data_IF_802311040208
#
_entry.id   IF_802311040208
#
_cell.length_a   1.000
_cell.length_b   1.000
_cell.length_c   1.000
_cell.angle_alpha   90.00
_cell.angle_beta   90.00
_cell.angle_gamma   90.00
#
_symmetry.space_group_name_H-M   'P 1'
#
loop_
_entity.id
_entity.type
_entity.pdbx_description
1 polymer ?
#
# COMPACT_ATOMS: atom_id res chain seq x y z
N UNK A 1 19.52 -9.20 2.30
CA UNK A 1 19.72 -9.07 4.05
C UNK A 1 18.98 -10.11 5.42
N UNK A 2 17.87 -9.59 4.96
CA UNK A 2 16.52 -10.55 6.03
C UNK A 2 16.89 -11.93 5.91
N UNK A 3 17.44 -13.00 5.23
CA UNK A 3 18.09 -13.71 4.90
C UNK A 3 18.91 -14.77 5.66
N UNK A 4 19.91 -13.77 6.47
CA UNK A 4 20.78 -13.95 7.30
C UNK A 4 20.66 -13.77 8.20
N UNK A 5 19.37 -13.01 9.12
CA UNK A 5 18.84 -12.99 10.14
C UNK A 5 18.06 -14.41 10.78
N UNK A 6 18.45 -14.69 11.80
CA UNK A 6 18.61 -16.25 12.81
C UNK A 6 17.02 -16.05 12.96
N UNK A 7 16.52 -17.19 12.41
CA UNK A 7 14.86 -17.04 12.86
C UNK A 7 14.86 -18.00 14.07
N UNK A 8 13.82 -17.93 14.80
CA UNK A 8 13.38 -19.11 15.52
C UNK A 8 12.31 -19.64 14.99
N UNK A 9 12.10 -21.05 14.55
CA UNK A 9 10.87 -21.65 14.54
C UNK A 9 9.49 -21.39 15.55
N UNK A 10 8.74 -20.53 14.76
CA UNK A 10 7.43 -20.40 15.88
C UNK A 10 6.42 -20.86 15.24
N UNK A 11 5.07 -21.88 15.71
CA UNK A 11 4.11 -22.39 14.89
C UNK A 11 2.96 -21.07 14.91
N UNK A 12 3.47 -20.46 15.72
CA UNK A 12 2.26 -19.53 15.93
C UNK A 12 2.53 -18.44 14.85
N UNK A 13 3.49 -18.23 14.35
CA UNK A 13 3.45 -17.10 13.13
C UNK A 13 2.77 -17.86 11.73
N UNK A 14 1.85 -17.56 11.58
CA UNK A 14 1.20 -17.53 10.16
C UNK A 14 1.79 -16.86 8.92
N UNK A 15 2.84 -15.17 9.18
CA UNK A 15 3.01 -14.84 8.11
C UNK A 15 4.43 -14.28 8.88
N UNK A 16 5.35 -14.22 8.61
CA UNK A 16 6.66 -13.67 9.23
C UNK A 16 6.99 -12.94 7.47
N UNK A 17 8.54 -12.24 8.15
CA UNK A 17 9.35 -11.49 7.25
C UNK A 17 9.65 -11.85 6.27
N UNK A 18 9.63 -13.80 5.37
CA UNK A 18 10.08 -14.12 4.84
C UNK A 18 9.78 -14.16 3.73
N UNK A 19 8.27 -14.01 3.53
CA UNK A 19 7.41 -13.73 2.22
C UNK A 19 7.06 -12.46 1.43
N UNK A 20 7.88 -11.17 2.36
CA UNK A 20 7.30 -9.81 2.05
C UNK A 20 6.30 -9.49 1.73
N UNK A 21 5.44 -9.68 3.41
CA UNK A 21 3.80 -9.83 3.03
C UNK A 21 3.73 -8.29 3.64
N UNK A 22 2.82 -7.76 3.41
CA UNK A 22 2.10 -6.41 4.17
C UNK A 22 2.37 -6.54 5.52
N UNK A 23 1.89 -7.32 6.62
CA UNK A 23 2.00 -7.23 7.82
C UNK A 23 2.39 -8.91 8.44
N UNK A 24 2.98 -8.69 9.40
CA UNK A 24 3.56 -9.91 10.76
C UNK A 24 1.78 -10.61 10.65
N UNK A 25 1.75 -11.81 10.89
CA UNK A 25 0.74 -12.41 11.42
C UNK A 25 0.99 -13.29 12.53
N UNK A 26 0.61 -13.23 13.21
CA UNK A 26 0.84 -14.36 15.17
C UNK A 26 -0.55 -14.63 15.52
N UNK A 27 -0.62 -15.94 15.23
CA UNK A 27 -1.74 -16.84 15.68
C UNK A 27 -1.65 -16.94 17.35
N UNK A 28 -2.61 -16.23 17.93
CA UNK A 28 -3.01 -16.70 19.31
C UNK A 28 -4.02 -17.24 19.79
N UNK A 29 -5.32 -17.87 19.34
CA UNK A 29 -6.40 -18.62 19.76
C UNK A 29 -6.76 -19.48 18.18
N UNK A 30 -7.10 -20.32 18.25
CA UNK A 30 -7.74 -21.04 17.19
C UNK A 30 -8.98 -19.91 15.96
N UNK A 31 -9.37 -19.20 17.01
CA UNK A 31 -10.50 -18.32 16.11
C UNK A 31 -9.62 -16.73 16.29
N UNK A 32 -8.48 -16.36 16.70
CA UNK A 32 -7.95 -15.28 16.77
C UNK A 32 -6.02 -14.86 16.28
N UNK A 33 -5.66 -14.42 15.36
CA UNK A 33 -4.55 -13.62 15.15
C UNK A 33 -4.56 -12.57 15.06
N UNK A 34 -3.39 -12.00 15.72
CA UNK A 34 -2.91 -10.47 15.55
C UNK A 34 -2.40 -10.42 14.07
N UNK A 35 -2.41 -9.01 13.52
CA UNK A 35 -1.74 -8.23 12.30
C UNK A 35 -0.95 -7.13 13.24
N UNK A 36 0.09 -7.15 12.44
CA UNK A 36 1.32 -6.52 13.42
C UNK A 36 1.98 -5.58 11.92
N UNK A 37 2.42 -4.49 12.06
CA UNK A 37 2.91 -3.74 10.98
C UNK A 37 3.60 -2.59 12.17
N UNK A 38 4.38 -1.83 10.82
CA UNK A 38 5.08 -0.18 11.54
C UNK A 38 4.89 0.54 10.09
N UNK A 39 4.64 1.43 9.90
CA UNK A 39 4.88 2.59 8.93
C UNK A 39 5.45 3.99 9.25
N UNK A 40 6.37 4.72 9.07
CA UNK A 40 6.58 5.88 9.36
C UNK A 40 7.37 6.62 8.29
N UNK A 41 7.16 7.63 7.91
CA UNK A 41 7.93 8.78 7.11
C UNK A 41 7.83 9.92 7.05
N UNK A 42 9.09 10.66 6.21
CA UNK A 42 9.18 12.32 5.92
C UNK A 42 7.62 12.88 5.40
N UNK A 43 7.50 13.90 5.58
CA UNK A 43 6.41 15.08 5.05
C UNK A 43 6.29 14.79 3.37
N UNK A 44 4.94 14.21 3.00
CA UNK A 44 4.95 14.36 1.35
C UNK A 44 3.69 15.46 0.97
N UNK A 45 3.43 16.50 2.04
CA UNK A 45 2.47 17.51 1.61
C UNK A 45 2.85 18.23 2.91
N UNK A 46 2.79 19.48 2.21
CA UNK A 46 3.04 20.82 3.52
C UNK A 46 1.92 21.24 4.66
N UNK A 47 0.78 20.72 4.37
CA UNK A 47 0.10 20.40 5.61
C UNK A 47 -0.14 19.60 6.42
N UNK A 48 0.36 19.97 7.65
CA UNK A 48 0.57 19.21 8.64
C UNK A 48 -0.93 18.45 8.79
N UNK A 49 -1.74 18.65 9.52
CA UNK A 49 -2.89 17.70 9.84
C UNK A 49 -3.29 16.20 8.61
N UNK A 50 -3.33 17.34 7.56
CA UNK A 50 -2.87 16.31 6.04
C UNK A 50 -1.99 15.55 6.17
N UNK A 51 -0.81 15.34 6.56
CA UNK A 51 0.39 14.66 6.76
C UNK A 51 -0.01 13.86 7.64
N UNK A 52 -0.25 13.86 8.64
CA UNK A 52 -0.69 12.96 10.23
C UNK A 52 -1.89 12.25 9.85
N UNK A 53 -3.05 12.30 8.79
CA UNK A 53 -4.10 11.83 8.70
C UNK A 53 -4.07 10.75 7.14
N UNK A 54 -2.99 11.37 6.64
CA UNK A 54 -2.81 10.26 5.67
C UNK A 54 -1.55 9.04 5.98
N UNK A 55 -0.76 9.58 6.68
CA UNK A 55 0.24 8.39 7.81
C UNK A 55 -0.25 7.85 8.31
N UNK A 56 -1.30 8.10 8.95
CA UNK A 56 -1.69 7.09 9.84
C UNK A 56 -3.12 6.08 8.59
N UNK A 57 -3.57 6.54 7.25
CA UNK A 57 -3.83 6.04 6.60
C UNK A 57 -3.10 5.19 5.97
N UNK A 58 -2.08 5.61 5.61
CA UNK A 58 -0.89 4.66 5.01
C UNK A 58 -0.71 3.50 6.01
N UNK A 59 -0.52 3.59 7.54
CA UNK A 59 -0.07 2.73 8.55
C UNK A 59 -1.32 1.42 9.02
N UNK A 60 -2.53 2.19 8.85
CA UNK A 60 -3.80 1.20 8.61
C UNK A 60 -4.10 0.19 7.48
N UNK A 61 -3.33 0.45 6.20
CA UNK A 61 -3.76 0.02 4.82
C UNK A 61 -3.35 -1.61 4.99
N UNK A 62 -1.68 -2.13 5.51
CA UNK A 62 -1.19 -3.23 5.61
C UNK A 62 -2.29 -4.11 6.24
N UNK A 63 -3.27 -3.64 7.35
CA UNK A 63 -4.01 -4.82 8.15
C UNK A 63 -5.18 -4.70 7.50
N UNK A 64 -5.21 -3.80 6.42
CA UNK A 64 -6.63 -4.11 5.40
C UNK A 64 -5.82 -5.21 4.22
N UNK A 65 -4.98 -4.68 3.97
CA UNK A 65 -4.58 -5.89 2.73
C UNK A 65 -4.53 -7.15 3.32
N UNK A 66 -4.31 -7.70 4.64
CA UNK A 66 -4.14 -8.97 5.38
C UNK A 66 -5.68 -9.18 5.62
N UNK A 67 -6.79 -8.47 5.33
CA UNK A 67 -7.93 -9.13 5.41
C UNK A 67 -8.18 -8.76 7.19
N UNK A 68 -7.57 -8.16 7.85
CA UNK A 68 -7.53 -7.38 9.16
C UNK A 68 -8.66 -6.39 9.27
N UNK A 69 -8.75 -6.20 10.77
CA UNK A 69 -9.47 -4.86 11.34
C UNK A 69 -8.45 -4.48 12.30
N UNK A 70 -8.01 -3.41 11.94
CA UNK A 70 -7.23 -2.57 13.19
C UNK A 70 -7.91 -2.39 14.45
N UNK A 71 -7.26 -2.68 15.54
CA UNK A 71 -7.64 -2.23 16.75
C UNK A 71 -7.19 -1.49 17.71
N UNK A 72 -5.84 -1.04 17.24
CA UNK A 72 -4.77 -0.29 18.45
C UNK A 72 -3.59 0.05 17.44
N UNK A 73 -3.04 1.20 18.17
CA UNK A 73 -2.13 1.81 17.22
C UNK A 73 -1.26 2.56 18.88
N UNK A 74 0.05 2.62 18.59
CA UNK A 74 1.45 3.51 18.91
C UNK A 74 2.06 4.30 17.79
N UNK A 75 1.98 5.61 18.65
CA UNK A 75 2.66 6.49 17.46
C UNK A 75 4.16 6.52 17.46
N UNK A 76 4.57 6.57 16.60
CA UNK A 76 5.94 6.84 16.37
C UNK A 76 6.42 8.47 15.97
N UNK A 77 6.98 9.32 16.77
CA UNK A 77 7.90 10.35 16.40
C UNK A 77 8.70 10.75 16.76
N UNK A 78 9.23 11.94 15.14
CA UNK A 78 10.99 11.87 15.37
C UNK A 78 10.47 13.61 15.01
N UNK A 79 10.79 14.37 15.63
CA UNK A 79 10.64 15.56 15.03
C UNK A 79 11.89 16.66 16.00
N UNK A 80 12.29 17.55 15.25
CA UNK A 80 13.25 18.37 15.52
C UNK A 80 12.70 19.23 17.15
N UNK A 81 13.74 19.11 17.74
CA UNK A 81 14.15 19.77 19.24
C UNK A 81 13.50 21.39 19.20
N UNK A 82 13.58 21.94 18.25
CA UNK A 82 13.13 23.82 18.53
C UNK A 82 12.36 23.63 16.97
N UNK A 83 11.52 22.13 16.85
CA UNK A 83 10.59 22.53 15.81
C UNK A 83 9.28 23.52 16.62
N UNK A 84 8.39 23.72 15.72
CA UNK A 84 7.03 24.22 16.29
C UNK A 84 6.39 23.37 16.69
N UNK A 85 5.36 23.45 17.94
CA UNK A 85 4.67 22.89 18.62
C UNK A 85 3.56 22.54 17.76
N UNK A 86 2.72 23.86 17.27
CA UNK A 86 1.98 24.01 16.50
C UNK A 86 1.58 22.97 15.20
N UNK A 87 3.17 22.76 14.37
CA UNK A 87 2.80 21.94 13.41
C UNK A 87 2.98 20.71 13.93
N UNK A 88 3.36 19.99 14.92
CA UNK A 88 3.31 18.75 15.88
C UNK A 88 2.35 18.98 16.13
N UNK A 89 1.25 19.06 16.96
CA UNK A 89 -0.09 19.43 17.28
C UNK A 89 -0.80 18.94 16.14
N UNK A 90 -0.98 19.29 15.03
CA UNK A 90 -1.48 19.86 13.85
C UNK A 90 -1.26 18.05 13.28
N UNK A 91 -0.20 17.42 13.13
CA UNK A 91 0.19 16.28 12.33
C UNK A 91 -0.38 14.78 13.84
N UNK A 92 -0.51 15.31 14.77
CA UNK A 92 -0.97 14.41 15.83
C UNK A 92 -2.33 13.93 15.78
N UNK A 93 -2.94 15.29 15.43
CA UNK A 93 -4.74 15.11 15.44
C UNK A 93 -5.13 15.30 13.96
N UNK A 94 -4.47 15.02 12.73
CA UNK A 94 -4.79 14.87 11.73
C UNK A 94 -4.85 13.06 11.73
N UNK A 95 -3.70 12.45 12.02
CA UNK A 95 -3.38 11.25 12.58
C UNK A 95 -4.70 10.41 13.24
N UNK A 96 -4.72 11.20 14.69
CA UNK A 96 -5.81 10.67 15.55
C UNK A 96 -7.16 10.89 14.85
N UNK A 97 -7.79 11.75 14.27
CA UNK A 97 -8.95 11.63 13.93
C UNK A 97 -9.12 10.19 12.78
N UNK A 98 -7.98 10.17 12.34
CA UNK A 98 -7.78 9.19 10.89
C UNK A 98 -7.96 7.96 11.77
N UNK A 99 -7.30 7.37 12.80
CA UNK A 99 -7.66 6.29 13.69
C UNK A 99 -8.73 6.15 14.39
N UNK A 100 -9.47 7.48 14.75
CA UNK A 100 -10.88 7.45 14.83
C UNK A 100 -12.08 7.00 13.83
N UNK A 101 -11.76 7.31 12.68
CA UNK A 101 -11.84 7.03 11.63
C UNK A 101 -12.28 4.94 11.37
N UNK A 102 -10.70 5.08 11.48
CA UNK A 102 -10.71 3.54 11.56
C UNK A 102 -11.04 2.49 12.82
N UNK A 103 -11.70 3.32 13.67
CA UNK A 103 -11.96 2.65 15.16
C UNK A 103 -10.51 1.94 15.76
N UNK A 104 -9.88 2.30 15.29
CA UNK A 104 -8.36 2.33 15.99
C UNK A 104 -7.78 3.65 17.41
N UNK A 105 -7.60 2.56 18.30
CA UNK A 105 -7.21 3.22 19.37
C UNK A 105 -6.15 3.38 19.70
N UNK A 106 -5.73 4.42 19.70
CA UNK A 106 -4.51 5.23 19.94
C UNK A 106 -3.97 4.68 21.56
N UNK A 107 -3.29 4.05 21.95
CA UNK A 107 -2.60 3.43 22.97
C UNK A 107 -1.51 4.12 23.74
N UNK A 108 -0.78 5.02 22.68
CA UNK A 108 0.71 6.08 23.32
C UNK A 108 1.95 5.71 22.48
N UNK A 109 2.43 6.18 22.43
CA UNK A 109 3.74 5.88 21.29
C UNK A 109 5.11 6.28 21.76
N UNK A 110 6.17 7.05 21.19
CA UNK A 110 7.52 7.34 21.36
C UNK A 110 7.95 8.57 20.56
N UNK A 111 8.45 9.33 20.85
CA UNK A 111 8.66 10.23 20.31
C UNK A 111 10.53 10.23 20.64
N UNK A 112 11.44 11.11 19.80
CA UNK A 112 12.63 11.66 19.98
C UNK A 112 13.17 12.62 19.00
N UNK A 113 13.94 13.19 19.19
CA UNK A 113 14.62 14.39 18.78
C UNK A 113 15.48 13.98 17.31
N UNK A 114 14.82 14.24 16.32
CA UNK A 114 15.62 13.76 15.02
C UNK A 114 15.47 15.17 14.00
N UNK A 115 16.23 16.43 13.27
CA UNK A 115 16.33 16.94 12.82
C UNK A 115 15.83 16.90 11.15
N UNK A 116 15.38 15.44 11.24
CA UNK A 116 13.95 15.26 10.52
C UNK A 116 12.09 15.50 10.96
N UNK A 117 11.16 15.48 10.67
CA UNK A 117 10.06 15.17 10.88
C UNK A 117 10.24 13.80 10.40
N UNK A 118 9.42 12.70 11.17
CA UNK A 118 9.01 11.83 10.17
C UNK A 118 7.60 11.38 11.33
N UNK A 119 6.87 10.38 10.84
CA UNK A 119 5.81 10.71 11.67
C UNK A 119 5.12 9.06 11.18
N UNK A 120 4.34 8.26 12.17
CA UNK A 120 4.12 7.04 11.80
C UNK A 120 3.51 6.54 13.05
N UNK A 121 2.75 4.81 12.48
CA UNK A 121 2.27 4.51 13.66
C UNK A 121 2.87 2.49 13.23
N UNK A 122 2.38 2.15 14.41
CA UNK A 122 2.97 0.54 14.63
C UNK A 122 1.34 0.38 15.10
N UNK A 123 0.85 -0.59 13.92
CA UNK A 123 -0.18 -0.81 14.13
C UNK A 123 -0.52 -2.37 14.32
N UNK A 124 -1.71 -2.46 15.36
CA UNK A 124 -2.45 -3.86 15.74
C UNK A 124 -3.44 -4.31 14.94
N UNK A 125 -3.81 -5.10 14.67
CA UNK A 125 -4.90 -5.42 13.96
C UNK A 125 -5.39 -7.05 14.90
N UNK A 126 -6.66 -7.50 13.99
CA UNK A 126 -7.09 -9.04 14.69
C UNK A 126 -7.68 -9.46 12.81
N UNK A 127 -7.68 -10.66 12.79
CA UNK A 127 -8.15 -11.64 11.59
C UNK A 127 -7.89 -13.07 12.27
N UNK A 128 -8.95 -13.52 11.74
CA UNK A 128 -9.27 -15.00 12.18
C UNK A 128 -8.37 -15.30 10.88
N UNK A 129 -6.86 -17.01 11.58
CA UNK A 129 -6.23 -17.22 11.07
C UNK A 129 -6.55 -17.96 9.67
N UNK A 130 -7.96 -18.32 9.75
CA UNK A 130 -8.21 -18.64 8.31
C UNK A 130 -8.45 -18.13 6.91
N UNK A 131 -8.73 -16.82 7.48
CA UNK A 131 -8.98 -15.47 7.20
C UNK A 131 -7.68 -14.40 6.23
N UNK A 132 -6.72 -15.09 6.92
CA UNK A 132 -5.64 -14.21 6.66
C UNK A 132 -5.43 -14.19 5.10
N UNK A 133 -5.21 -12.73 4.38
CA UNK A 133 -5.00 -12.59 2.91
C UNK A 133 -3.80 -12.09 2.63
N UNK A 134 -2.49 -13.26 2.67
CA UNK A 134 -1.52 -13.24 2.01
C UNK A 134 -1.04 -12.49 0.55
N UNK A 135 0.44 -11.63 0.63
CA UNK A 135 0.53 -11.42 -0.96
C UNK A 135 0.86 -12.52 -1.98
N UNK A 136 1.08 -13.77 -1.03
CA UNK A 136 1.24 -14.93 -1.62
C UNK A 136 0.03 -15.55 -2.37
N UNK A 137 -0.45 -16.22 -3.21
CA UNK A 137 -1.78 -16.69 -3.06
C UNK A 137 -2.22 -16.80 -4.40
N UNK A 138 -1.85 -15.82 -5.58
CA UNK A 138 -2.67 -15.76 -6.57
C UNK A 138 -2.63 -17.45 -7.28
N UNK A 139 -3.99 -17.67 -8.10
CA UNK A 139 -3.91 -18.87 -8.86
C UNK A 139 -3.99 -18.38 -10.26
N UNK A 140 -3.32 -19.33 -10.75
CA UNK A 140 -3.64 -18.83 -12.79
C UNK A 140 -4.73 -19.28 -13.13
N UNK A 141 -5.45 -18.27 -13.88
CA UNK A 141 -6.82 -18.13 -14.25
C UNK A 141 -7.54 -16.84 -13.13
N UNK A 142 -7.04 -16.40 -12.35
CA UNK A 142 -7.45 -15.66 -11.58
C UNK A 142 -7.76 -14.03 -12.20
N UNK A 143 -8.10 -12.86 -12.18
CA UNK A 143 -8.40 -11.59 -12.04
C UNK A 143 -7.86 -10.68 -11.42
N UNK A 144 -7.12 -9.87 -12.09
CA UNK A 144 -6.13 -8.86 -11.45
C UNK A 144 -7.44 -7.54 -11.23
N UNK A 145 -7.45 -7.31 -10.01
CA UNK A 145 -8.06 -5.74 -9.94
C UNK A 145 -7.43 -4.96 -8.56
N UNK A 146 -7.27 -3.47 -9.04
CA UNK A 146 -6.68 -2.65 -8.21
C UNK A 146 -8.13 -1.71 -7.88
N UNK A 147 -7.40 -0.66 -6.34
CA UNK A 147 -9.20 -0.43 -6.30
C UNK A 147 -8.78 1.31 -5.79
N UNK A 148 -7.71 2.16 -6.24
CA UNK A 148 -7.13 2.81 -6.42
C UNK A 148 -6.67 3.63 -7.52
N UNK A 149 -6.39 5.01 -8.37
CA UNK A 149 -5.45 5.42 -9.14
C UNK A 149 -4.36 5.77 -8.45
N UNK A 150 -3.26 5.28 -9.11
CA UNK A 150 -1.87 5.44 -9.15
C UNK A 150 -1.71 7.13 -9.75
N UNK A 151 -0.43 7.00 -9.17
CA UNK A 151 0.53 8.59 -9.79
C UNK A 151 0.58 9.94 -8.38
N UNK A 152 0.13 9.61 -7.24
CA UNK A 152 0.75 10.35 -6.29
C UNK A 152 2.48 10.48 -5.97
N UNK A 153 3.15 9.89 -6.03
CA UNK A 153 4.53 10.12 -6.37
C UNK A 153 5.13 11.08 -6.96
N UNK A 154 4.41 11.05 -8.39
CA UNK A 154 4.86 11.72 -9.46
C UNK A 154 4.03 13.35 -9.21
N UNK A 155 2.97 13.14 -8.27
CA UNK A 155 2.52 14.48 -8.44
C UNK A 155 3.01 15.43 -7.02
N UNK A 156 3.13 14.27 -5.76
CA UNK A 156 3.86 14.72 -4.92
C UNK A 156 5.44 15.57 -5.42
N UNK A 157 5.93 15.00 -6.31
CA UNK A 157 7.43 15.73 -7.19
C UNK A 157 6.91 16.97 -7.97
N UNK A 158 5.80 16.86 -8.18
CA UNK A 158 5.45 17.78 -9.48
C UNK A 158 4.53 19.18 -8.26
N UNK A 159 4.29 18.52 -7.17
CA UNK A 159 4.27 20.02 -6.25
C UNK A 159 5.42 20.52 -5.54
N UNK A 160 6.42 19.86 -5.14
CA UNK A 160 7.94 20.42 -4.77
C UNK A 160 8.77 20.95 -5.97
N UNK A 161 8.10 20.92 -7.03
CA UNK A 161 8.48 21.66 -8.37
C UNK A 161 8.38 22.80 -8.89
N UNK A 162 6.94 22.91 -8.03
CA UNK A 162 5.94 24.22 -8.16
C UNK A 162 5.30 24.13 -9.67
N UNK A 163 5.10 23.19 -10.21
CA UNK A 163 4.29 22.22 -11.43
C UNK A 163 2.72 22.41 -11.64
N UNK A 164 2.40 21.35 -9.96
CA UNK A 164 1.43 20.82 -10.03
C UNK A 164 0.22 21.43 -9.44
N UNK A 165 -1.09 21.65 -10.36
CA UNK A 165 -2.09 22.33 -10.41
C UNK A 165 -3.12 22.25 -8.91
N UNK A 166 -3.47 22.88 -8.00
CA UNK A 166 -4.27 22.90 -6.91
C UNK A 166 -4.98 21.84 -7.36
N UNK A 167 -5.86 21.70 -7.79
CA UNK A 167 -6.91 20.40 -8.05
C UNK A 167 -6.89 18.85 -8.10
N UNK A 168 -5.20 18.91 -8.95
CA UNK A 168 -4.51 17.29 -8.88
C UNK A 168 -3.73 17.06 -7.35
N UNK A 169 -3.30 17.83 -6.76
CA UNK A 169 -2.95 17.75 -5.49
C UNK A 169 -3.93 17.88 -4.49
N UNK A 170 -5.34 18.03 -4.94
CA UNK A 170 -6.01 18.08 -3.50
C UNK A 170 -6.83 16.08 -4.26
N UNK A 171 -6.84 16.32 -5.42
CA UNK A 171 -7.63 14.78 -5.80
C UNK A 171 -6.45 13.78 -5.35
N UNK A 172 -5.03 13.64 -5.31
CA UNK A 172 -4.03 12.79 -4.60
C UNK A 172 -4.11 13.12 -3.00
N UNK A 173 -4.26 14.07 -2.45
CA UNK A 173 -4.51 14.06 -0.97
C UNK A 173 -5.91 13.30 -0.46
N UNK A 174 -7.06 13.23 -1.22
CA UNK A 174 -7.78 12.64 -1.18
C UNK A 174 -8.06 11.35 -1.49
N UNK A 175 -7.32 10.39 -2.17
CA UNK A 175 -6.97 9.46 -2.38
C UNK A 175 -6.33 8.55 -1.44
N UNK A 176 -4.94 9.80 -0.94
CA UNK A 176 -4.13 9.03 0.02
C UNK A 176 -4.57 9.20 1.30
N UNK A 177 -5.96 9.87 1.82
CA UNK A 177 -6.77 9.87 3.09
C UNK A 177 -7.78 8.93 3.11
N UNK A 178 -8.49 8.32 2.07
CA UNK A 178 -8.85 7.54 1.92
C UNK A 178 -8.71 6.33 2.30
N UNK A 179 -9.36 5.34 3.27
CA UNK A 179 -9.04 4.29 3.56
C UNK A 179 -9.20 2.86 2.80
N UNK A 180 -8.51 2.13 3.23
CA UNK A 180 -8.35 0.29 2.52
C UNK A 180 -9.83 -0.29 3.03
N UNK A 181 -10.70 0.75 4.09
CA UNK A 181 -11.79 -0.25 4.88
C UNK A 181 -12.62 -0.72 4.48
N UNK A 182 -13.01 -0.15 3.54
CA UNK A 182 -14.28 -0.25 2.39
C UNK A 182 -13.96 -1.65 1.47
N UNK A 183 -13.05 -1.63 0.84
CA UNK A 183 -12.43 -2.16 0.17
C UNK A 183 -12.13 -3.48 0.98
N UNK A 184 -11.38 -3.67 1.88
CA UNK A 184 -11.20 -5.11 2.45
C UNK A 184 -12.72 -5.60 2.81
N UNK A 185 -13.41 -4.98 3.66
CA UNK A 185 -14.78 -5.15 3.83
C UNK A 185 -15.76 -5.82 2.75
N UNK A 186 -15.18 -5.63 1.28
CA UNK A 186 -16.48 -6.21 0.42
C UNK A 186 -15.27 -6.71 0.01
N UNK A 187 -14.22 -7.20 -0.23
CA UNK A 187 -13.31 -8.46 -0.87
C UNK A 187 -13.30 -9.70 0.36
N UNK A 188 -13.85 -9.70 1.97
CA UNK A 188 -14.05 -10.66 2.66
C UNK A 188 -15.14 -11.13 2.19
N UNK A 189 -16.22 -10.92 1.66
CA UNK A 189 -16.95 -11.61 0.83
C UNK A 189 -17.02 -12.87 -0.08
N UNK A 190 -15.90 -12.64 -0.90
CA UNK A 190 -15.15 -13.52 -1.83
C UNK A 190 -14.15 -14.46 -2.02
N UNK A 191 -13.95 -15.33 -2.80
CA UNK A 191 -12.91 -15.86 -2.29
C UNK A 191 -11.19 -15.10 -3.17
N UNK A 192 -11.27 -14.28 -2.47
CA UNK A 192 -9.67 -13.81 -2.15
C UNK A 192 -8.73 -14.63 -2.37
N UNK A 193 -7.74 -14.97 -3.18
CA UNK A 193 -6.65 -15.47 -3.45
C UNK A 193 -5.40 -14.78 -2.71
N UNK A 194 -4.93 -13.96 -3.31
CA UNK A 194 -3.75 -12.80 -2.82
C UNK A 194 -4.07 -11.49 -2.71
N UNK A 195 -3.49 -10.71 -2.03
CA UNK A 195 -4.16 -9.09 -1.61
C UNK A 195 -2.84 -8.30 -0.90
N UNK A 196 -2.51 -7.48 -2.10
CA UNK A 196 -1.11 -6.36 -1.02
C UNK A 196 -1.94 -5.01 -1.09
N UNK A 197 -1.34 -3.96 -0.80
CA UNK A 197 -1.56 -2.52 -1.03
C UNK A 197 -0.29 -2.16 -1.76
N UNK A 198 -0.87 -1.18 -2.47
CA UNK A 198 0.35 -0.96 -3.22
C UNK A 198 1.03 0.34 -2.81
N UNK A 199 2.15 0.23 -1.84
CA UNK A 199 2.79 1.73 -1.55
C UNK A 199 4.24 1.85 -2.47
N UNK A 200 5.39 1.60 -1.33
CA UNK A 200 6.47 2.83 -1.93
C UNK A 200 7.45 1.91 -3.03
N UNK A 201 7.01 0.72 -3.37
CA UNK A 201 7.57 -0.16 -4.71
C UNK A 201 6.71 0.44 -5.98
N UNK A 202 5.67 0.84 -6.06
CA UNK A 202 4.41 1.00 -6.83
C UNK A 202 4.20 -0.15 -7.20
N UNK A 203 3.44 -0.05 -8.53
CA UNK A 203 2.16 -1.40 -8.80
C UNK A 203 2.92 -2.08 -9.34
N UNK A 204 3.90 -2.26 -10.05
CA UNK A 204 4.96 -2.73 -10.55
C UNK A 204 6.28 -4.00 -9.30
N UNK A 205 6.34 -3.10 -8.41
CA UNK A 205 7.19 -3.73 -7.23
C UNK A 205 6.27 -4.86 -6.64
N UNK A 206 5.10 -4.16 -6.12
CA UNK A 206 4.20 -5.32 -5.46
C UNK A 206 3.50 -6.08 -6.20
N UNK A 207 3.11 -6.17 -7.33
CA UNK A 207 2.89 -6.91 -8.59
C UNK A 207 4.26 -8.69 -8.73
N UNK A 208 4.95 -7.85 -8.45
CA UNK A 208 6.61 -8.88 -8.70
C UNK A 208 6.17 -9.80 -7.11
N UNK A 209 6.33 -9.11 -6.15
CA UNK A 209 6.15 -9.71 -4.68
C UNK A 209 5.07 -10.68 -4.88
N UNK A 210 4.11 -10.43 -5.20
CA UNK A 210 2.74 -11.57 -5.34
C UNK A 210 3.26 -12.77 -6.61
N UNK A 211 3.80 -12.23 -7.57
CA UNK A 211 3.82 -12.92 -8.97
C UNK A 211 5.02 -14.19 -8.46
N UNK A 212 6.13 -13.86 -7.49
CA UNK A 212 7.33 -14.21 -7.35
C UNK A 212 6.61 -15.27 -6.14
N UNK A 213 6.39 -15.12 -4.97
CA UNK A 213 5.21 -15.95 -3.85
C UNK A 213 4.35 -16.35 -4.30
N UNK A 214 3.75 -16.56 -5.50
CA UNK A 214 3.10 -17.05 -5.72
C UNK A 214 2.84 -17.94 -7.10
N UNK A 215 4.55 -18.05 -7.70
CA UNK A 215 4.52 -18.73 -8.35
C UNK A 215 4.03 -18.54 -10.04
N UNK A 216 3.72 -17.61 -10.10
CA UNK A 216 3.03 -16.97 -11.51
C UNK A 216 3.16 -16.02 -12.29
N UNK A 217 2.69 -15.96 -13.13
CA UNK A 217 2.90 -14.53 -14.00
C UNK A 217 1.67 -13.86 -14.09
N UNK A 218 1.87 -12.82 -13.63
CA UNK A 218 1.01 -11.84 -13.47
C UNK A 218 1.12 -10.90 -14.65
N UNK A 219 -0.08 -10.69 -15.64
CA UNK A 219 -0.39 -10.16 -17.21
C UNK A 219 -0.80 -8.59 -16.71
N UNK A 220 -0.57 -7.59 -16.62
CA UNK A 220 -1.12 -6.09 -16.28
C UNK A 220 -1.36 -5.30 -17.33
N UNK A 221 -2.74 -5.41 -17.82
CA UNK A 221 -3.21 -4.38 -18.68
C UNK A 221 -3.16 -2.60 -18.64
N UNK A 222 -2.03 -2.17 -19.05
CA UNK A 222 -1.31 -0.92 -18.71
C UNK A 222 -2.43 0.37 -19.11
N UNK A 223 -3.54 0.12 -20.29
CA UNK A 223 -4.61 0.94 -20.66
C UNK A 223 -5.68 0.94 -19.55
N UNK A 224 -5.89 -0.33 -18.89
CA UNK A 224 -6.88 -0.81 -17.74
C UNK A 224 -6.18 0.32 -16.33
N UNK A 225 -4.91 0.34 -16.47
CA UNK A 225 -4.68 1.55 -15.31
C UNK A 225 -5.30 2.49 -14.87
N UNK A 226 -5.64 3.06 -14.01
CA UNK A 226 -6.45 4.30 -13.96
C UNK A 226 -4.62 5.30 -13.17
N UNK A 227 -4.95 6.58 -13.71
CA UNK A 227 -3.70 7.65 -12.92
C UNK A 227 -4.59 8.88 -12.29
N UNK A 228 -3.90 9.28 -11.67
CA UNK A 228 -4.75 10.38 -11.42
C UNK A 228 -4.71 11.45 -11.69
N UNK A 229 -5.51 12.32 -11.71
CA UNK A 229 -5.52 14.15 -12.38
C UNK A 229 -4.13 14.50 -12.60
N UNK A 230 -3.23 14.91 -14.01
CA UNK A 230 -2.54 15.62 -13.96
C UNK A 230 -1.15 14.57 -14.03
N UNK A 231 -1.08 13.60 -13.38
CA UNK A 231 -0.17 12.44 -13.30
C UNK A 231 0.55 12.31 -14.58
N UNK A 232 0.00 11.55 -15.48
CA UNK A 232 0.47 11.65 -16.82
C UNK A 232 1.32 12.78 -17.30
N UNK A 233 0.77 13.73 -17.22
CA UNK A 233 1.10 15.39 -17.24
C UNK A 233 2.47 15.57 -16.54
N UNK A 234 2.45 15.69 -15.76
CA UNK A 234 3.54 15.98 -14.97
C UNK A 234 4.47 14.43 -14.81
N UNK A 235 4.71 13.43 -14.89
CA UNK A 235 5.66 12.63 -15.31
C UNK A 235 6.43 12.99 -16.92
N UNK A 236 5.42 13.54 -17.68
CA UNK A 236 6.33 13.83 -19.25
C UNK A 236 7.16 15.09 -19.11
N UNK A 237 6.75 16.11 -17.93
CA UNK A 237 7.31 16.82 -17.76
C UNK A 237 8.20 16.94 -17.01
N UNK A 238 8.70 15.63 -16.96
CA UNK A 238 10.11 15.45 -15.57
C UNK A 238 9.72 15.32 -14.18
N UNK A 239 8.46 15.41 -14.18
CA UNK A 239 8.78 15.12 -12.50
C UNK A 239 8.43 13.64 -12.34
N UNK A 240 9.66 13.30 -11.90
CA UNK A 240 9.91 11.67 -11.34
C UNK A 240 10.74 11.71 -10.36
N UNK A 241 10.15 11.26 -9.14
CA UNK A 241 10.48 10.93 -8.14
C UNK A 241 11.60 9.93 -8.05
N UNK A 242 12.07 9.86 -7.11
CA UNK A 242 13.57 9.18 -6.68
C UNK A 242 13.34 7.98 -6.80
N UNK A 243 12.45 7.56 -6.23
CA UNK A 243 12.42 6.07 -6.17
C UNK A 243 11.81 5.58 -6.97
N UNK A 244 11.21 5.47 -8.04
CA UNK A 244 10.69 5.57 -9.30
C UNK A 244 12.00 4.75 -10.46
N UNK A 245 13.38 5.46 -10.14
CA UNK A 245 14.30 4.78 -10.70
C UNK A 245 14.33 3.29 -10.11
N UNK A 246 14.80 3.55 -8.77
CA UNK A 246 15.14 2.54 -7.54
C UNK A 246 14.21 1.16 -8.08
N UNK A 247 12.49 1.77 -7.88
CA UNK A 247 11.71 0.37 -7.99
C UNK A 247 11.87 -0.54 -9.34
N UNK A 248 12.15 0.70 -10.91
CA UNK A 248 12.58 0.13 -11.87
C UNK A 248 13.79 -0.61 -11.88
N UNK A 249 14.72 -0.49 -11.46
CA UNK A 249 16.22 -1.31 -11.07
C UNK A 249 15.60 -2.81 -10.73
N UNK A 250 15.22 -2.28 -9.62
CA UNK A 250 14.18 -3.39 -8.44
C UNK A 250 13.67 -4.63 -8.99
N UNK A 251 12.86 -4.31 -10.57
CA UNK A 251 12.24 -4.95 -10.94
C UNK A 251 12.66 -5.40 -12.57
N UNK A 252 13.76 -4.77 -12.60
CA UNK A 252 14.11 -4.88 -14.30
C UNK A 252 14.16 -6.63 -14.56
N UNK A 253 14.81 -7.39 -14.18
CA UNK A 253 14.91 -8.75 -14.41
C UNK A 253 13.95 -9.60 -14.68
N UNK A 254 12.26 -9.24 -14.05
CA UNK A 254 11.34 -9.58 -13.43
C UNK A 254 10.37 -8.98 -14.88
N UNK A 255 10.15 -8.20 -15.42
CA UNK A 255 9.52 -7.74 -16.73
C UNK A 255 9.43 -8.19 -17.96
N UNK A 256 8.43 -8.48 -18.26
CA UNK A 256 8.58 -7.98 -20.35
C UNK A 256 7.12 -7.66 -20.55
N UNK A 257 7.55 -6.80 -21.88
CA UNK A 257 6.75 -5.51 -22.07
C UNK A 257 7.14 -4.67 -22.01
N UNK A 258 6.87 -3.51 -22.44
CA UNK A 258 6.52 -1.85 -21.94
C UNK A 258 5.40 -0.90 -22.21
N UNK A 259 5.18 0.04 -21.65
CA UNK A 259 4.09 0.95 -22.16
C UNK A 259 4.72 2.48 -22.53
N UNK A 260 3.56 3.19 -22.58
CA UNK A 260 3.55 4.47 -23.13
C UNK A 260 3.09 5.35 -21.47
N UNK A 261 3.10 4.70 -20.78
CA UNK A 261 2.78 4.79 -19.39
C UNK A 261 3.81 4.10 -18.09
N UNK A 262 4.80 3.73 -18.69
CA UNK A 262 5.72 2.54 -18.16
C UNK A 262 6.36 3.36 -16.55
N UNK A 263 6.81 4.60 -17.16
CA UNK A 263 7.45 5.54 -15.19
C UNK A 263 6.11 5.39 -14.38
N UNK A 264 4.70 5.32 -14.92
CA UNK A 264 4.12 5.57 -13.87
C UNK A 264 3.76 4.21 -12.82
N UNK A 265 4.15 3.13 -13.54
CA UNK A 265 3.71 1.42 -13.18
C UNK A 265 4.77 1.48 -11.89
N UNK A 266 6.10 2.33 -12.35
CA UNK A 266 7.00 2.20 -11.17
C UNK A 266 6.99 3.26 -9.76
N UNK A 267 5.78 4.32 -10.07
CA UNK A 267 5.76 5.76 -9.47
C UNK A 267 5.64 4.92 -8.01
N UNK A 268 6.22 5.40 -7.33
CA UNK A 268 5.92 5.05 -5.55
C UNK A 268 4.47 5.72 -5.10
N UNK A 269 3.87 4.44 -4.28
CA UNK A 269 1.95 5.20 -3.69
C UNK A 269 3.07 5.69 -2.45
N UNK A 270 1.58 6.57 -2.02
CA UNK A 270 1.81 6.42 -0.23
C UNK A 270 0.39 6.28 -0.15
N UNK A 271 -0.46 5.55 0.65
CA UNK A 271 -1.79 5.11 1.11
C UNK A 271 -2.48 4.78 -0.28
N UNK A 272 -1.61 3.61 -0.84
CA UNK A 272 -2.38 3.47 -2.47
C UNK A 272 -3.22 2.80 -2.27
N UNK A 273 -3.79 2.28 -3.36
CA UNK A 273 -4.82 0.83 -3.35
C UNK A 273 -4.75 -0.26 -3.02
N UNK A 274 -5.29 -0.74 -2.54
CA UNK A 274 -5.44 -3.04 -3.12
C UNK A 274 -5.22 -3.48 -4.37
N UNK A 275 -4.20 -4.37 -4.57
CA UNK A 275 -4.18 -5.17 -5.76
C UNK A 275 -4.45 -6.29 -5.14
N UNK A 276 -5.43 -7.07 -5.72
CA UNK A 276 -6.66 -8.35 -5.33
C UNK A 276 -6.11 -9.30 -6.16
N UNK A 277 -6.06 -10.30 -5.91
CA UNK A 277 -6.19 -11.37 -7.14
C UNK A 277 -6.99 -12.60 -6.33
N UNK A 278 -8.13 -12.85 -7.80
CA UNK A 278 -9.70 -13.51 -7.22
C UNK A 278 -10.21 -14.14 -8.35
N UNK A 279 -11.11 -15.16 -8.34
CA UNK A 279 -11.81 -15.63 -9.68
C UNK A 279 -12.50 -14.91 -10.20
N UNK A 280 -12.68 -14.88 -11.54
CA UNK A 280 -13.14 -13.86 -12.45
C UNK A 280 -14.67 -13.26 -12.30
N UNK A 281 -15.42 -14.36 -11.80
CA UNK A 281 -16.99 -14.27 -11.32
C UNK A 281 -16.73 -13.28 -10.03
N UNK A 282 -16.50 -13.45 -8.84
CA UNK A 282 -16.49 -12.96 -7.70
C UNK A 282 -15.44 -11.12 -7.79
N UNK A 283 -14.98 -11.14 -9.22
CA UNK A 283 -13.74 -10.24 -9.37
C UNK A 283 -15.32 -8.99 -10.30
N UNK A 284 -15.64 -9.35 -10.88
CA UNK A 284 -17.31 -8.75 -11.41
C UNK A 284 -18.22 -8.18 -10.84
N UNK A 285 -18.64 -9.24 -9.50
CA UNK A 285 -19.28 -8.70 -8.32
C UNK A 285 -18.64 -7.87 -7.86
N UNK A 286 -17.24 -8.19 -7.09
CA UNK A 286 -16.46 -7.15 -6.51
C UNK A 286 -16.75 -5.61 -6.77
N UNK A 287 -16.19 -5.27 -8.24
CA UNK A 287 -16.29 -4.79 -9.00
C UNK A 287 -18.17 -3.35 -9.01
N UNK A 288 -18.75 -4.27 -8.60
CA UNK A 288 -20.45 -3.98 -8.84
C UNK A 288 -20.63 -3.82 -7.55
N UNK A 289 -20.34 -3.97 -6.37
CA UNK A 289 -20.71 -3.88 -5.10
C UNK A 289 -19.25 -2.55 -4.43
N UNK A 290 -18.30 -2.74 -4.95
CA UNK A 290 -17.53 -1.50 -5.05
C UNK A 290 -16.84 -0.67 -5.77
N UNK A 291 -17.06 0.13 -6.50
CA UNK A 291 -17.00 0.99 -7.80
C UNK A 291 -15.99 1.78 -7.58
N UNK A 292 -14.89 1.96 -6.38
CA UNK A 292 -13.54 1.70 -6.51
C UNK A 292 -13.00 0.88 -6.71
N UNK A 293 -13.09 -0.18 -7.03
CA UNK A 293 -12.30 -1.38 -7.79
C UNK A 293 -12.12 -1.64 -8.95
N UNK A 294 -11.37 -2.05 -9.70
CA UNK A 294 -11.60 -2.01 -11.22
C UNK A 294 -9.81 -2.96 -11.79
N UNK A 295 -10.35 -3.76 -12.71
CA UNK A 295 -9.90 -4.44 -13.16
C UNK A 295 -9.00 -4.27 -14.34
N UNK A 296 -7.36 -4.84 -13.81
CA UNK A 296 -6.06 -4.47 -14.63
C UNK A 296 -5.33 -5.52 -14.82
N UNK A 297 -5.86 -6.65 -14.98
CA UNK A 297 -5.27 -7.55 -15.89
C UNK A 297 -5.84 -8.87 -15.28
N UNK A 298 -4.74 -9.99 -15.28
CA UNK A 298 -4.74 -11.58 -14.91
C UNK A 298 -3.67 -12.25 -14.42
N UNK A 299 -4.13 -13.17 -14.11
CA UNK A 299 -3.17 -14.16 -13.24
C UNK A 299 -2.43 -15.20 -14.60
N UNK A 300 -1.86 -15.21 -14.87
CA UNK A 300 -1.05 -16.78 -15.80
C UNK A 300 -0.47 -17.75 -14.95
N UNK A 301 -0.30 -18.94 -15.69
CA UNK A 301 0.40 -20.04 -15.06
C UNK A 301 2.16 -19.41 -15.75
N UNK A 302 2.77 -19.88 -14.48
CA UNK A 302 4.36 -19.42 -14.53
C UNK A 302 5.00 -19.03 -15.94
N UNK A 303 5.32 -18.27 -16.47
CA UNK A 303 6.29 -17.58 -17.36
C UNK A 303 7.39 -17.29 -17.39
N UNK A 304 8.40 -17.12 -17.94
CA UNK A 304 9.78 -16.88 -18.22
C UNK A 304 10.19 -15.36 -17.34
N UNK A 305 9.31 -14.60 -17.40
CA UNK A 305 9.03 -13.43 -16.14
C UNK A 305 7.73 -13.55 -15.13
N UNK A 306 8.03 -12.66 -14.26
CA UNK A 306 6.55 -12.70 -13.12
C UNK A 306 6.11 -11.78 -13.25
N UNK A 307 6.34 -10.80 -14.33
CA UNK A 307 5.08 -9.52 -14.95
C UNK A 307 5.51 -9.46 -16.63
N UNK A 308 4.37 -9.38 -16.75
CA UNK A 308 4.19 -9.21 -18.19
C UNK A 308 3.46 -7.94 -18.66
N UNK A 309 3.87 -6.83 -19.19
CA UNK A 309 2.92 -5.57 -19.17
C UNK A 309 2.33 -5.99 -20.89
N UNK A 310 1.27 -5.65 -20.99
CA UNK A 310 0.50 -5.60 -22.60
C UNK A 310 -0.75 -4.19 -22.75
#
# INVERSE_FOLDING_TARGET
>A
MLQRIPRWANSNVLVGFDTADDAGVYKLTPECALVQTVDFFTPIVDDAYAFGAITAANSLSDVYAMGGRPISSLSIVAFPANGDLETLEGIMRGGADKMREAECSILGGHSVADDQIKFGYAVTGTVHPDRVKPNTGALAGDVLVLSKKIGTGVISTALKKNIARESDVEASMESMLTLNRAVCEAMLQFQVHGCTDITGFGLIGHAREMALGSSVTLEIDSSAVQFLPGAIEYARQGAIPGGLNNNREFASNCVEGTSNVDDLLYDPQTSGGLLISLPERDAAELERICPAVYKIGRVLPRQAKPIRIV
#
